data_IF_443176596179
#
_entry.id   IF_443176596179
#
_cell.length_a   1.000
_cell.length_b   1.000
_cell.length_c   1.000
_cell.angle_alpha   90.00
_cell.angle_beta   90.00
_cell.angle_gamma   90.00
#
_symmetry.space_group_name_H-M   'P 1'
#
loop_
_entity.id
_entity.type
_entity.pdbx_description
1 polymer ?
#
# COMPACT_ATOMS: atom_id res chain seq x y z
N UNK A 1 -0.83 0.12 -9.30
CA UNK A 1 -1.47 0.53 -7.88
C UNK A 1 -2.45 -0.81 -8.10
N UNK A 2 -3.05 -1.59 -6.90
CA UNK A 2 -3.91 -2.85 -7.34
C UNK A 2 -5.02 -2.01 -6.03
N UNK A 3 -6.18 -1.81 -5.96
CA UNK A 3 -7.11 -1.54 -4.89
C UNK A 3 -8.42 -2.06 -5.33
N UNK A 4 -9.59 -2.21 -4.63
CA UNK A 4 -10.82 -2.88 -4.93
C UNK A 4 -11.84 -1.05 -4.74
N UNK A 5 -11.30 -0.32 -4.36
CA UNK A 5 -12.13 0.92 -4.41
C UNK A 5 -11.47 1.94 -5.55
N UNK A 6 -12.69 2.47 -6.43
CA UNK A 6 -12.61 3.08 -7.44
C UNK A 6 -11.73 4.35 -7.25
N UNK A 7 -12.28 4.96 -5.88
CA UNK A 7 -12.08 6.70 -5.70
C UNK A 7 -10.61 6.33 -5.06
N UNK A 8 -10.03 5.67 -4.27
CA UNK A 8 -8.89 5.45 -4.00
C UNK A 8 -7.93 4.96 -5.64
N UNK A 9 -8.55 4.32 -6.72
CA UNK A 9 -7.57 4.20 -8.03
C UNK A 9 -7.94 5.50 -8.72
N UNK A 10 -8.46 6.43 -8.72
CA UNK A 10 -8.56 7.62 -9.37
C UNK A 10 -7.29 8.34 -8.87
N UNK A 11 -7.59 8.42 -7.47
CA UNK A 11 -6.72 9.20 -6.36
C UNK A 11 -5.30 9.26 -6.53
N UNK A 12 -4.81 7.69 -6.80
CA UNK A 12 -3.62 7.58 -7.38
C UNK A 12 -3.11 7.29 -8.57
N UNK A 13 -3.90 7.84 -9.32
CA UNK A 13 -3.52 8.74 -10.87
C UNK A 13 -2.89 9.93 -10.89
N UNK A 14 -4.10 10.62 -9.58
CA UNK A 14 -3.04 11.94 -9.79
C UNK A 14 -1.76 12.47 -8.38
N UNK A 15 -1.11 10.90 -8.00
CA UNK A 15 -0.20 11.25 -7.34
C UNK A 15 0.75 9.89 -8.38
N UNK A 16 0.82 10.19 -9.22
CA UNK A 16 1.67 9.81 -10.50
C UNK A 16 1.83 8.29 -10.54
N UNK A 17 0.68 7.37 -10.34
CA UNK A 17 0.47 6.13 -10.55
C UNK A 17 0.26 5.51 -12.35
N UNK A 18 1.18 4.80 -12.52
CA UNK A 18 0.83 4.60 -14.05
C UNK A 18 -0.11 4.01 -14.42
N UNK A 19 -0.29 2.41 -13.62
CA UNK A 19 -1.68 2.11 -14.05
C UNK A 19 -2.15 1.24 -12.55
N UNK A 20 -3.39 1.37 -12.68
CA UNK A 20 -4.20 0.87 -11.69
C UNK A 20 -5.34 -0.28 -12.00
N UNK A 21 -5.04 -1.21 -11.02
CA UNK A 21 -5.89 -2.20 -11.26
C UNK A 21 -7.01 -2.78 -10.36
N UNK A 22 -8.33 -2.38 -10.72
CA UNK A 22 -9.54 -2.83 -9.71
C UNK A 22 -9.77 -4.41 -9.31
N UNK A 23 -9.34 -4.74 -8.40
CA UNK A 23 -9.38 -6.89 -7.90
C UNK A 23 -10.36 -6.95 -8.23
N UNK A 24 -11.63 -6.36 -7.94
CA UNK A 24 -13.04 -6.67 -8.06
C UNK A 24 -13.49 -6.67 -9.78
N UNK A 25 -12.97 -6.31 -10.43
CA UNK A 25 -13.20 -6.35 -12.00
C UNK A 25 -12.37 -7.43 -12.74
N UNK A 26 -11.13 -7.58 -12.36
CA UNK A 26 -9.58 -8.54 -13.06
C UNK A 26 -8.95 -8.98 -12.41
N UNK A 27 -8.78 -10.38 -12.77
CA UNK A 27 -7.39 -11.08 -11.61
C UNK A 27 -6.38 -10.31 -11.61
N UNK A 28 -5.81 -9.54 -10.38
CA UNK A 28 -4.99 -8.73 -10.36
C UNK A 28 -3.41 -9.57 -10.88
N UNK A 29 -2.85 -10.71 -10.53
CA UNK A 29 -2.09 -11.93 -11.25
C UNK A 29 -1.66 -11.30 -12.62
N UNK A 30 -2.72 -12.04 -13.33
CA UNK A 30 -2.74 -11.47 -14.77
C UNK A 30 -3.13 -10.50 -15.34
N UNK A 31 -3.40 -9.18 -14.53
CA UNK A 31 -3.37 -8.01 -15.08
C UNK A 31 -2.01 -7.55 -14.53
N UNK A 32 -1.14 -7.93 -13.70
CA UNK A 32 -0.04 -7.35 -13.67
C UNK A 32 1.22 -7.70 -14.53
N UNK A 33 0.74 -9.53 -14.84
CA UNK A 33 1.67 -10.15 -15.73
C UNK A 33 1.76 -9.51 -17.10
N UNK A 34 0.56 -9.38 -17.56
CA UNK A 34 -0.17 -8.31 -18.81
C UNK A 34 0.71 -6.95 -18.73
N UNK A 35 0.89 -6.66 -18.34
CA UNK A 35 1.62 -5.37 -17.95
C UNK A 35 2.66 -5.15 -17.93
N UNK A 36 3.44 -6.15 -17.45
CA UNK A 36 4.95 -7.13 -17.40
C UNK A 36 5.57 -7.27 -18.64
N UNK A 37 4.43 -7.91 -19.39
CA UNK A 37 5.00 -9.09 -20.79
C UNK A 37 4.90 -10.31 -20.11
N UNK A 38 4.38 -10.76 -19.62
CA UNK A 38 4.20 -12.23 -18.56
C UNK A 38 5.55 -12.36 -17.75
N UNK A 39 6.55 -10.95 -17.30
CA UNK A 39 7.90 -11.50 -16.39
C UNK A 39 7.32 -11.36 -14.83
N UNK A 40 6.41 -10.70 -14.93
CA UNK A 40 5.77 -10.23 -13.39
C UNK A 40 6.68 -9.06 -12.53
N UNK A 41 6.29 -8.26 -11.47
CA UNK A 41 6.73 -6.85 -11.33
C UNK A 41 8.69 -7.17 -10.12
N UNK A 42 8.99 -6.04 -10.36
CA UNK A 42 10.43 -6.36 -9.58
C UNK A 42 10.45 -6.28 -8.25
N UNK A 43 9.59 -6.13 -7.99
CA UNK A 43 9.31 -5.75 -6.08
C UNK A 43 7.64 -5.65 -6.30
N UNK A 44 6.72 -6.45 -5.25
CA UNK A 44 5.51 -6.03 -4.74
C UNK A 44 5.42 -5.54 -3.14
N UNK A 45 4.72 -4.69 -3.03
CA UNK A 45 4.30 -4.59 -1.64
C UNK A 45 3.02 -4.49 -1.52
N UNK A 46 2.76 -5.42 -0.57
CA UNK A 46 1.52 -5.73 0.05
C UNK A 46 1.28 -5.14 1.25
N UNK A 47 0.80 -3.89 1.38
CA UNK A 47 -0.03 -2.64 2.13
C UNK A 47 -0.96 -3.15 2.42
N UNK A 48 -1.82 -3.84 2.45
CA UNK A 48 -3.25 -4.67 3.04
C UNK A 48 -3.57 -5.25 4.05
N UNK A 49 -4.43 -5.91 4.92
CA UNK A 49 -4.71 -6.25 6.37
C UNK A 49 -5.40 -7.85 5.44
N UNK A 50 -5.02 -7.95 3.95
CA UNK A 50 -5.72 -9.22 3.60
C UNK A 50 -4.76 -10.57 3.17
N UNK A 51 -5.30 -11.79 3.90
CA UNK A 51 -4.43 -13.14 3.77
C UNK A 51 -4.23 -13.23 1.86
N UNK A 52 -5.34 -13.09 1.86
CA UNK A 52 -5.32 -13.16 -0.12
C UNK A 52 -4.55 -12.57 -0.48
N UNK A 53 -4.54 -11.50 -0.25
CA UNK A 53 -3.89 -9.96 -1.28
C UNK A 53 -2.37 -10.35 -1.49
N UNK A 54 -2.01 -10.88 0.23
CA UNK A 54 -0.52 -11.56 0.56
C UNK A 54 -0.37 -12.92 0.07
N UNK A 55 -1.22 -13.65 -0.24
CA UNK A 55 -0.69 -15.04 -0.85
C UNK A 55 -0.43 -14.34 -2.14
N UNK A 56 -1.62 -13.35 -3.25
CA UNK A 56 -1.33 -13.03 -4.45
C UNK A 56 -0.33 -12.60 -4.66
N UNK A 57 0.52 -11.94 -3.82
CA UNK A 57 1.28 -11.16 -4.04
C UNK A 57 3.11 -11.83 -4.68
N UNK A 58 3.07 -12.96 -4.36
CA UNK A 58 4.26 -13.54 -4.61
C UNK A 58 4.19 -14.19 -5.90
N UNK A 59 2.71 -14.62 -6.37
CA UNK A 59 2.87 -14.46 -8.00
C UNK A 59 3.00 -13.64 -8.81
N UNK A 60 2.93 -12.13 -8.05
CA UNK A 60 2.31 -11.07 -8.79
C UNK A 60 4.44 -10.54 -9.16
N UNK A 61 5.16 -11.51 -8.35
CA UNK A 61 7.05 -10.79 -8.29
C UNK A 61 7.98 -12.11 -9.78
N UNK A 62 8.11 -11.33 -10.17
CA UNK A 62 8.81 -11.78 -11.11
C UNK A 62 10.23 -12.82 -10.54
N UNK A 63 10.62 -13.54 -11.38
CA UNK A 63 12.07 -14.98 -11.07
C UNK A 63 12.96 -13.45 -10.56
N UNK A 64 13.41 -13.79 -9.54
CA UNK A 64 14.30 -13.39 -8.12
C UNK A 64 13.70 -12.23 -7.51
N UNK A 65 12.37 -11.78 -8.05
CA UNK A 65 11.69 -10.50 -7.31
C UNK A 65 11.31 -10.42 -5.87
N UNK A 66 11.40 -9.40 -5.58
CA UNK A 66 11.14 -8.96 -3.97
C UNK A 66 9.42 -9.13 -3.30
N UNK A 67 9.30 -9.56 -2.40
CA UNK A 67 7.95 -9.54 -1.91
C UNK A 67 8.05 -8.74 -0.95
N UNK A 68 7.48 -7.52 -0.19
CA UNK A 68 7.13 -7.22 1.05
C UNK A 68 5.59 -7.15 1.83
N UNK A 69 5.83 -7.66 2.60
CA UNK A 69 4.28 -7.79 3.54
C UNK A 69 4.69 -6.72 4.64
N UNK A 70 3.87 -5.52 4.15
CA UNK A 70 3.90 -4.12 4.79
C UNK A 70 2.94 -3.73 5.40
N UNK A 71 1.56 -4.69 4.99
CA UNK A 71 0.68 -4.43 6.17
C UNK A 71 -0.07 -5.98 6.06
N UNK A 72 0.43 -6.04 7.75
CA UNK A 72 -0.22 -7.05 8.95
C UNK A 72 -1.58 -7.33 8.47
N UNK A 73 -1.88 -8.69 8.57
CA UNK A 73 -3.45 -9.32 8.90
C UNK A 73 -3.48 -9.68 10.34
N UNK A 74 -4.72 -9.55 10.39
CA UNK A 74 -5.57 -9.50 11.71
C UNK A 74 -5.16 -10.53 12.40
N UNK A 75 -4.38 -10.47 14.31
CA UNK A 75 -3.92 -11.58 14.75
C UNK A 75 -4.98 -12.81 15.21
N UNK A 76 -4.20 -13.46 14.88
CA UNK A 76 -4.49 -15.11 14.83
C UNK A 76 -4.63 -15.58 12.99
N UNK A 77 -4.75 -14.76 12.46
CA UNK A 77 -5.03 -15.08 10.59
C UNK A 77 -4.03 -15.53 10.63
N UNK A 78 -3.83 -16.33 9.23
CA UNK A 78 -2.32 -17.04 8.71
C UNK A 78 -3.07 -17.07 7.46
N UNK A 79 -1.62 -16.64 6.34
CA UNK A 79 -1.42 -16.57 4.79
C UNK A 79 -0.56 -17.97 4.47
N UNK A 80 -1.42 -18.60 3.89
CA UNK A 80 -1.22 -19.95 3.03
C UNK A 80 -0.49 -19.15 1.69
N UNK A 81 1.51 -19.12 2.04
CA UNK A 81 1.87 -19.63 0.58
C UNK A 81 2.22 -20.74 -0.17
N UNK A 82 2.66 -20.39 -1.65
CA UNK A 82 2.85 -21.73 -2.10
C UNK A 82 4.40 -21.86 -1.88
N UNK A 83 5.16 -22.32 -1.07
CA UNK A 83 6.37 -22.20 -0.69
C UNK A 83 7.82 -23.25 -2.10
N UNK A 84 6.57 -24.08 -2.59
CA UNK A 84 7.74 -24.08 -3.96
C UNK A 84 7.93 -23.38 -4.92
N UNK A 85 6.46 -22.32 -5.15
CA UNK A 85 6.52 -21.48 -6.22
C UNK A 85 7.45 -20.32 -5.81
N UNK A 86 7.65 -20.00 -4.25
CA UNK A 86 8.54 -19.18 -3.91
C UNK A 86 10.54 -19.57 -3.91
N UNK A 87 10.46 -20.92 -3.74
CA UNK A 87 11.39 -22.10 -4.54
C UNK A 87 12.72 -21.41 -5.52
N UNK A 88 11.14 -22.27 -6.24
CA UNK A 88 11.38 -22.36 -8.05
C UNK A 88 11.99 -21.12 -8.38
N UNK A 89 11.64 -20.34 -8.31
CA UNK A 89 11.23 -18.77 -8.79
C UNK A 89 12.72 -17.94 -7.79
N UNK A 90 12.97 -18.19 -6.97
CA UNK A 90 14.03 -17.46 -5.86
C UNK A 90 13.66 -16.27 -5.58
N UNK A 91 12.03 -16.21 -4.80
CA UNK A 91 11.46 -14.76 -4.22
C UNK A 91 12.72 -14.61 -3.16
N UNK A 92 12.75 -13.21 -3.03
CA UNK A 92 12.68 -12.84 -1.81
C UNK A 92 12.19 -12.22 -1.10
N UNK A 93 11.48 -12.53 0.35
CA UNK A 93 10.04 -12.21 1.32
C UNK A 93 10.73 -11.83 2.42
N UNK A 94 9.85 -10.57 2.14
CA UNK A 94 10.41 -9.50 3.50
C UNK A 94 9.10 -9.00 4.25
N UNK A 95 9.15 -9.30 5.45
CA UNK A 95 7.99 -8.54 6.34
C UNK A 95 9.21 -7.23 6.80
N UNK A 96 8.11 -6.14 7.17
CA UNK A 96 8.57 -4.65 7.71
C UNK A 96 7.27 -4.25 8.59
N UNK A 97 7.92 -3.87 9.62
CA UNK A 97 7.23 -3.32 11.09
C UNK A 97 7.89 -2.21 12.18
N UNK A 98 6.91 -1.09 11.77
CA UNK A 98 7.76 0.25 12.18
C UNK A 98 8.84 0.39 11.72
N UNK A 99 9.76 1.64 11.99
CA UNK A 99 10.87 2.20 11.29
C UNK A 99 11.76 2.81 12.55
N UNK A 100 12.78 2.93 12.34
CA UNK A 100 14.31 3.65 12.54
C UNK A 100 14.21 4.72 12.72
N UNK A 101 15.09 5.32 13.41
CA UNK A 101 15.31 6.52 13.24
C UNK A 101 16.20 7.35 12.19
N UNK A 102 16.36 6.62 11.60
CA UNK A 102 17.26 6.90 10.09
C UNK A 102 16.23 6.71 9.38
N UNK A 103 15.51 6.05 9.15
CA UNK A 103 14.49 5.72 8.62
C UNK A 103 13.07 7.18 8.44
N UNK A 104 12.88 7.31 10.04
CA UNK A 104 12.19 8.50 10.21
C UNK A 104 12.92 9.95 9.54
N UNK A 105 13.81 10.23 9.56
CA UNK A 105 14.47 11.21 9.31
C UNK A 105 14.84 11.00 7.75
N UNK A 106 14.88 10.30 7.09
CA UNK A 106 14.56 9.89 5.68
C UNK A 106 13.64 10.68 5.03
N UNK A 107 12.43 9.90 5.64
CA UNK A 107 11.12 10.10 5.50
C UNK A 107 10.68 11.29 5.33
N UNK A 108 11.11 12.42 6.73
CA UNK A 108 10.68 13.55 7.18
C UNK A 108 11.67 14.76 5.89
N UNK A 109 12.94 14.54 5.64
CA UNK A 109 13.52 14.68 4.70
C UNK A 109 12.68 14.73 3.62
N UNK A 110 12.15 13.79 3.17
CA UNK A 110 11.68 13.45 1.39
C UNK A 110 10.13 14.40 1.90
N UNK A 111 9.52 14.16 2.97
CA UNK A 111 8.04 14.97 3.18
C UNK A 111 8.16 16.51 2.90
N UNK A 112 9.31 17.00 3.13
CA UNK A 112 9.42 18.58 2.97
C UNK A 112 10.33 19.20 1.87
N UNK A 113 10.72 17.90 1.20
CA UNK A 113 11.28 18.51 -0.42
C UNK A 113 10.13 19.01 -1.40
N UNK A 114 10.93 19.07 -2.16
CA UNK A 114 10.02 19.78 -3.51
C UNK A 114 9.70 18.98 -4.39
N UNK A 115 10.11 17.40 -4.07
CA UNK A 115 10.25 16.18 -5.00
C UNK A 115 9.09 15.57 -4.31
N UNK A 116 8.28 15.52 -3.34
CA UNK A 116 7.27 14.77 -2.70
C UNK A 116 6.36 15.87 -2.17
N UNK A 117 5.11 16.02 -3.08
CA UNK A 117 3.47 17.06 -2.38
C UNK A 117 3.10 16.21 -1.53
N UNK A 118 3.74 16.19 -0.47
CA UNK A 118 3.25 15.41 0.95
C UNK A 118 1.79 16.47 1.17
N UNK A 119 1.61 17.52 0.79
CA UNK A 119 0.36 18.40 1.15
C UNK A 119 -1.27 17.39 0.14
N UNK A 120 -1.05 17.25 -1.00
CA UNK A 120 -1.67 16.26 -1.18
C UNK A 120 -2.20 15.32 -1.05
N UNK A 121 -1.60 14.80 0.10
CA UNK A 121 -2.16 13.33 1.36
C UNK A 121 -2.82 13.62 2.21
N UNK A 122 -3.10 14.94 2.51
CA UNK A 122 -4.11 15.67 3.72
C UNK A 122 -5.03 16.32 3.05
N UNK A 123 -6.64 15.19 3.17
CA UNK A 123 -7.77 15.20 2.35
C UNK A 123 -8.53 16.25 3.55
N UNK A 124 -8.50 16.25 4.83
CA UNK A 124 -8.49 16.58 5.80
C UNK A 124 -8.19 17.31 6.90
N UNK A 125 -8.18 18.70 7.48
CA UNK A 125 -7.99 19.26 8.63
C UNK A 125 -8.96 19.41 9.21
N UNK A 126 -8.97 19.23 10.46
CA UNK A 126 -10.27 19.30 12.03
C UNK A 126 -9.58 19.81 12.90
N UNK A 127 -10.57 20.73 13.59
CA UNK A 127 -9.98 21.09 14.99
C UNK A 127 -9.88 19.71 15.84
N UNK A 128 -9.28 19.84 16.78
CA UNK A 128 -8.96 18.97 17.90
C UNK A 128 -9.94 17.62 18.25
N UNK A 129 -11.20 18.77 18.75
CA UNK A 129 -12.47 18.44 19.27
C UNK A 129 -13.59 17.52 17.93
N UNK A 130 -12.65 17.70 17.02
CA UNK A 130 -13.51 16.84 15.86
C UNK A 130 -12.85 15.71 15.62
N UNK A 131 -12.02 15.10 16.53
CA UNK A 131 -11.33 13.87 16.52
C UNK A 131 -12.07 12.15 16.48
N UNK A 132 -13.46 12.48 16.38
CA UNK A 132 -14.08 11.30 16.27
C UNK A 132 -14.30 11.02 14.82
N UNK A 133 -14.96 12.14 14.55
CA UNK A 133 -15.28 12.26 12.93
C UNK A 133 -13.71 12.03 12.16
N UNK A 134 -12.61 12.97 12.20
CA UNK A 134 -11.72 12.19 11.84
C UNK A 134 -11.15 10.91 11.61
N UNK A 135 -11.34 9.84 12.83
CA UNK A 135 -11.25 8.44 13.14
C UNK A 135 -12.24 8.04 11.93
N UNK A 136 -13.48 8.11 11.90
CA UNK A 136 -14.68 7.99 11.76
C UNK A 136 -14.53 7.98 9.57
N UNK A 137 -13.92 9.08 9.52
CA UNK A 137 -13.29 9.34 7.76
C UNK A 137 -12.14 8.56 7.87
N UNK A 138 -11.30 7.91 8.56
CA UNK A 138 -9.96 7.49 8.17
C UNK A 138 -10.67 5.89 8.23
N UNK A 139 -11.17 5.42 8.65
CA UNK A 139 -12.16 3.85 9.28
C UNK A 139 -12.98 3.83 8.20
N UNK A 140 -13.61 4.63 7.31
CA UNK A 140 -14.51 4.35 6.32
C UNK A 140 -13.80 4.12 4.83
N UNK A 141 -12.19 4.72 5.06
CA UNK A 141 -11.43 5.01 3.71
C UNK A 141 -11.76 6.03 2.73
N UNK A 142 -12.46 7.33 3.63
CA UNK A 142 -12.96 8.37 2.49
C UNK A 142 -12.05 9.34 2.94
N UNK A 143 -10.95 9.15 3.59
CA UNK A 143 -9.72 9.92 3.72
C UNK A 143 -8.29 9.40 3.49
N UNK A 144 -7.22 9.74 3.05
CA UNK A 144 -6.52 9.41 3.04
C UNK A 144 -5.15 9.65 4.13
N UNK A 145 -5.59 10.93 4.80
CA UNK A 145 -5.15 11.73 5.95
C UNK A 145 -5.67 12.38 6.25
N UNK A 146 -5.92 12.60 7.49
CA UNK A 146 -6.65 13.75 8.60
C UNK A 146 -5.56 14.12 9.59
N UNK A 147 -5.83 15.50 9.05
CA UNK A 147 -4.71 16.49 10.22
C UNK A 147 -5.66 17.09 11.37
N UNK A 148 -5.40 16.67 12.32
CA UNK A 148 -5.89 17.58 13.25
C UNK A 148 -4.87 19.22 14.18
N UNK A 149 -5.95 20.28 14.04
CA UNK A 149 -5.16 21.13 15.13
C UNK A 149 -5.61 20.98 16.18
N UNK A 150 -4.69 21.05 17.38
CA UNK A 150 -4.77 21.36 18.32
C UNK A 150 -5.06 22.89 19.44
N UNK A 151 -5.22 23.35 18.38
CA UNK A 151 -4.83 25.31 19.04
C UNK A 151 -6.22 26.06 18.10
N UNK A 152 -7.01 25.30 16.89
CA UNK A 152 -8.00 25.97 16.77
C UNK A 152 -9.01 27.15 17.62
N UNK A 153 -8.88 27.97 17.82
CA UNK A 153 -9.72 28.69 18.61
C UNK A 153 -10.95 29.47 17.54
#
# INVERSE_FOLDING_TARGET
MIEINDNRLKTAKQFGVDHTINSLNEDPIDAVRKLTNGKGADKVISANPSTQAQAQAIFMAKRTGIVVFFGGVAKGALTELDTNYIHYNGLWIYGHYGSNSMQVQKSFELAISDEFESEKFITHILPLSEINKGISLTKSGKAIKVVLHPNDQ
#
